data_IF_474608010039
#
_entry.id   IF_474608010039
#
_cell.length_a   1.000
_cell.length_b   1.000
_cell.length_c   1.000
_cell.angle_alpha   90.00
_cell.angle_beta   90.00
_cell.angle_gamma   90.00
#
_symmetry.space_group_name_H-M   'P 1'
#
loop_
_entity.id
_entity.type
_entity.pdbx_description
1 polymer ?
#
# COMPACT_ATOMS: atom_id res chain seq x y z
N UNK A 1 36.44 3.39 -28.73
CA UNK A 1 34.61 3.65 -27.41
C UNK A 1 34.16 5.15 -27.49
N UNK A 2 32.78 4.73 -27.29
CA UNK A 2 32.05 6.01 -27.68
C UNK A 2 31.59 6.89 -26.34
N UNK A 3 32.00 7.86 -25.55
CA UNK A 3 31.51 8.63 -24.55
C UNK A 3 30.24 9.05 -24.75
N UNK A 4 29.42 8.98 -24.08
CA UNK A 4 28.16 9.08 -23.61
C UNK A 4 27.45 9.69 -22.12
N UNK A 5 26.60 10.85 -22.39
CA UNK A 5 26.60 11.26 -21.06
C UNK A 5 25.08 11.32 -20.83
N UNK A 6 24.56 12.13 -19.69
CA UNK A 6 22.89 11.92 -19.74
C UNK A 6 22.58 12.59 -18.41
N UNK A 7 21.84 13.54 -17.99
CA UNK A 7 21.56 14.76 -17.21
C UNK A 7 19.91 14.05 -16.89
N UNK A 8 19.75 14.01 -16.08
CA UNK A 8 18.29 13.71 -15.57
C UNK A 8 18.06 14.69 -14.19
N UNK A 9 16.98 15.49 -14.17
CA UNK A 9 16.45 16.18 -13.19
C UNK A 9 14.75 15.69 -12.71
N UNK A 10 15.22 15.14 -11.90
CA UNK A 10 13.55 14.83 -11.26
C UNK A 10 13.00 15.53 -9.84
N UNK A 11 11.87 16.10 -9.62
CA UNK A 11 11.35 16.69 -8.83
C UNK A 11 10.15 16.24 -8.75
N UNK A 12 10.07 16.14 -6.86
CA UNK A 12 8.56 15.78 -6.71
C UNK A 12 8.01 16.99 -5.59
N UNK A 13 7.03 17.58 -5.34
CA UNK A 13 6.65 18.02 -4.59
C UNK A 13 5.08 17.54 -3.73
N UNK A 14 5.40 17.49 -2.32
CA UNK A 14 4.25 16.91 -2.45
C UNK A 14 3.84 18.43 -0.71
N UNK A 15 2.80 18.64 -0.59
CA UNK A 15 1.93 19.04 0.38
C UNK A 15 0.83 18.44 1.22
N UNK A 16 0.84 18.21 2.73
CA UNK A 16 0.33 17.76 3.34
C UNK A 16 -0.65 19.01 4.17
N UNK A 17 -1.76 19.24 4.20
CA UNK A 17 -2.47 19.85 5.09
C UNK A 17 -3.48 18.70 5.86
N UNK A 18 -2.85 18.71 7.86
CA UNK A 18 -4.09 17.70 8.54
C UNK A 18 -4.68 18.88 9.26
N UNK A 19 -6.28 19.13 9.22
CA UNK A 19 -6.76 19.71 10.46
C UNK A 19 -7.55 18.79 11.60
N UNK A 20 -7.20 18.52 13.01
CA UNK A 20 -7.56 17.71 13.68
C UNK A 20 -8.18 18.33 14.77
N UNK A 21 -9.84 18.01 15.16
CA UNK A 21 -9.89 18.43 16.40
C UNK A 21 -10.32 17.21 17.46
N UNK A 22 -10.20 17.40 18.48
CA UNK A 22 -10.20 16.08 19.55
C UNK A 22 -11.06 17.16 20.80
N UNK A 23 -11.83 16.04 21.11
CA UNK A 23 -13.23 16.33 22.44
C UNK A 23 -12.46 15.10 23.50
N UNK A 24 -12.42 15.26 24.59
CA UNK A 24 -12.38 14.29 26.29
C UNK A 24 -13.42 15.17 26.73
N UNK A 25 -13.81 14.19 27.41
CA UNK A 25 -14.55 14.47 28.50
C UNK A 25 -14.94 13.24 29.33
N UNK A 26 -14.40 13.19 30.80
CA UNK A 26 -14.95 12.28 31.37
C UNK A 26 -15.96 12.57 32.52
N UNK A 27 -16.88 11.49 32.51
CA UNK A 27 -18.16 11.74 33.32
C UNK A 27 -18.24 10.80 34.34
N UNK A 28 -18.31 11.47 35.68
CA UNK A 28 -18.77 10.35 37.39
C UNK A 28 -17.39 10.12 37.19
N UNK A 29 -16.19 10.00 36.81
CA UNK A 29 -14.76 9.71 36.52
C UNK A 29 -15.01 7.81 36.53
N UNK A 30 -16.40 7.58 36.11
CA UNK A 30 -16.68 5.97 35.33
C UNK A 30 -16.82 5.73 33.87
N UNK A 31 -17.05 7.08 33.13
CA UNK A 31 -17.16 7.28 32.14
C UNK A 31 -16.15 7.89 31.06
N UNK A 32 -15.22 7.73 29.89
CA UNK A 32 -14.08 8.26 29.37
C UNK A 32 -14.64 7.97 27.68
N UNK A 33 -15.35 9.36 27.25
CA UNK A 33 -15.10 9.69 26.06
C UNK A 33 -13.57 10.72 25.39
N UNK A 34 -13.26 9.71 24.43
CA UNK A 34 -12.02 10.67 23.45
C UNK A 34 -12.82 10.42 21.92
N UNK A 35 -13.17 11.76 21.65
CA UNK A 35 -13.77 11.76 19.78
C UNK A 35 -12.32 12.71 19.55
N UNK A 36 -12.98 12.22 17.94
CA UNK A 36 -11.79 12.90 17.25
C UNK A 36 -12.37 13.03 15.84
N UNK A 37 -12.06 14.08 14.88
CA UNK A 37 -13.09 14.90 13.89
C UNK A 37 -11.50 14.80 13.13
N UNK A 38 -11.53 14.64 11.93
CA UNK A 38 -10.20 15.08 11.29
C UNK A 38 -10.63 15.33 9.68
N UNK A 39 -9.70 16.26 8.75
CA UNK A 39 -9.92 16.50 7.64
C UNK A 39 -8.39 16.45 7.08
N UNK A 40 -7.70 15.65 5.84
CA UNK A 40 -6.29 15.97 5.56
C UNK A 40 -6.73 16.17 3.96
N UNK A 41 -6.10 17.19 3.40
CA UNK A 41 -5.64 17.42 2.13
C UNK A 41 -4.20 17.14 1.37
N UNK A 42 -4.10 16.63 0.26
CA UNK A 42 -2.57 16.03 0.32
C UNK A 42 -2.47 16.53 -1.46
N UNK A 43 -1.56 16.85 -2.13
CA UNK A 43 -1.22 16.90 -3.10
C UNK A 43 0.43 16.53 -3.86
N UNK A 44 0.36 16.10 -4.71
CA UNK A 44 2.05 15.34 -5.36
C UNK A 44 1.78 15.88 -7.08
N UNK A 45 2.56 16.84 -7.08
CA UNK A 45 3.24 17.18 -8.09
C UNK A 45 4.58 16.20 -8.56
N UNK A 46 4.65 15.89 -10.01
CA UNK A 46 6.12 15.08 -10.34
C UNK A 46 6.49 15.87 -11.31
N UNK A 47 7.66 15.72 -11.90
CA UNK A 47 8.01 16.25 -12.97
C UNK A 47 9.60 15.62 -13.02
N UNK A 48 9.84 14.86 -14.44
CA UNK A 48 11.20 14.71 -14.82
C UNK A 48 11.33 15.16 -16.12
N UNK A 49 12.63 15.24 -16.28
CA UNK A 49 13.36 15.81 -17.06
C UNK A 49 14.56 14.89 -17.62
N UNK A 50 14.64 14.60 -18.69
CA UNK A 50 15.93 13.83 -19.38
C UNK A 50 16.98 14.22 -20.28
N UNK A 51 17.96 14.49 -20.44
CA UNK A 51 18.83 14.76 -21.87
C UNK A 51 19.76 13.97 -21.71
N UNK A 52 20.04 13.08 -23.06
CA UNK A 52 21.54 12.10 -23.29
C UNK A 52 21.85 12.33 -24.67
N UNK A 53 23.07 13.04 -24.89
CA UNK A 53 24.19 12.97 -25.50
C UNK A 53 25.16 11.66 -25.48
N UNK A 54 25.35 11.38 -27.18
CA UNK A 54 26.40 10.57 -27.45
C UNK A 54 27.80 11.12 -28.27
N UNK A 55 28.51 10.14 -28.46
CA UNK A 55 29.81 10.50 -29.25
C UNK A 55 30.15 11.48 -28.82
N UNK A 56 30.30 12.13 -27.25
CA UNK A 56 31.68 13.34 -26.95
C UNK A 56 32.77 13.08 -27.29
N UNK A 57 33.26 13.86 -28.17
CA UNK A 57 34.67 13.84 -28.73
C UNK A 57 35.42 14.05 -27.48
N UNK A 58 35.71 14.98 -26.79
CA UNK A 58 36.60 15.14 -25.56
C UNK A 58 36.18 14.62 -24.31
N UNK A 59 36.39 13.57 -23.92
CA UNK A 59 35.78 13.03 -22.21
C UNK A 59 36.75 13.53 -21.41
N UNK A 60 37.60 14.33 -21.48
CA UNK A 60 38.09 14.97 -20.25
C UNK A 60 37.28 16.31 -19.84
N UNK A 61 36.56 16.72 -20.62
CA UNK A 61 35.41 17.48 -20.28
C UNK A 61 34.23 17.34 -19.45
N UNK A 62 34.14 15.71 -18.95
CA UNK A 62 32.67 15.18 -18.41
C UNK A 62 31.62 15.68 -18.96
N UNK A 63 30.66 15.85 -17.77
CA UNK A 63 29.41 16.65 -17.87
C UNK A 63 29.77 17.88 -19.10
N UNK A 64 30.18 18.54 -18.67
CA UNK A 64 30.61 20.01 -19.69
C UNK A 64 30.69 19.71 -21.26
N UNK A 65 30.81 18.80 -21.25
CA UNK A 65 31.43 18.53 -23.02
C UNK A 65 30.15 17.87 -23.51
N UNK A 66 29.12 17.95 -22.67
CA UNK A 66 27.71 17.46 -23.40
C UNK A 66 27.23 18.43 -24.83
N UNK A 67 27.47 19.69 -24.78
CA UNK A 67 27.14 20.39 -25.72
C UNK A 67 27.71 19.76 -27.23
N UNK A 68 29.23 19.64 -26.77
CA UNK A 68 29.67 18.98 -28.49
C UNK A 68 29.75 17.48 -28.82
N UNK A 69 28.72 16.73 -27.94
CA UNK A 69 28.20 15.35 -28.31
C UNK A 69 27.18 15.64 -29.33
N UNK A 70 26.63 14.77 -29.98
CA UNK A 70 25.35 14.37 -30.37
C UNK A 70 24.27 14.26 -29.57
N UNK A 71 23.22 15.12 -30.01
CA UNK A 71 22.00 14.96 -28.87
C UNK A 71 21.18 13.60 -29.32
N UNK A 72 21.18 12.68 -28.40
CA UNK A 72 20.56 11.43 -28.76
C UNK A 72 19.13 11.57 -28.29
N UNK A 73 18.57 11.55 -27.08
CA UNK A 73 16.98 11.65 -26.46
C UNK A 73 17.25 12.49 -25.50
N UNK A 74 15.43 13.28 -25.48
CA UNK A 74 15.25 14.25 -24.21
C UNK A 74 14.10 13.67 -24.20
N UNK A 75 13.79 13.12 -22.82
CA UNK A 75 12.29 12.83 -22.29
C UNK A 75 12.31 14.15 -21.10
N UNK A 76 10.55 14.04 -21.22
CA UNK A 76 9.91 14.87 -20.40
C UNK A 76 8.93 14.24 -19.66
N UNK A 77 8.20 14.46 -18.53
CA UNK A 77 7.56 13.40 -17.90
C UNK A 77 6.50 14.84 -17.07
N UNK A 78 5.45 14.70 -16.38
CA UNK A 78 4.79 15.66 -15.71
C UNK A 78 3.47 14.70 -15.11
N UNK A 79 3.15 14.68 -14.08
CA UNK A 79 2.36 13.81 -13.16
C UNK A 79 1.93 14.66 -12.06
N UNK A 80 0.19 14.37 -11.95
CA UNK A 80 0.02 14.98 -10.36
C UNK A 80 -1.13 13.97 -9.77
N UNK A 81 -1.53 14.00 -8.57
CA UNK A 81 -2.40 13.11 -7.96
C UNK A 81 -2.81 14.13 -6.76
N UNK A 82 -4.18 13.88 -5.83
CA UNK A 82 -4.58 14.95 -5.41
C UNK A 82 -5.59 13.75 -4.12
N UNK A 83 -5.48 13.91 -3.02
CA UNK A 83 -6.16 12.70 -2.04
C UNK A 83 -6.97 13.61 -0.81
N UNK A 84 -8.51 13.82 -0.80
CA UNK A 84 -9.07 14.40 0.41
C UNK A 84 -9.48 13.68 1.13
N UNK A 85 -9.45 13.41 2.65
CA UNK A 85 -9.75 12.44 3.41
C UNK A 85 -10.93 13.03 4.97
N UNK A 86 -11.78 12.56 4.88
CA UNK A 86 -12.09 12.74 6.24
C UNK A 86 -12.43 11.31 7.61
N UNK A 87 -11.91 12.27 8.48
CA UNK A 87 -11.92 10.83 9.44
C UNK A 87 -12.48 11.01 10.60
N UNK A 88 -13.31 10.50 11.22
CA UNK A 88 -13.63 10.42 13.07
C UNK A 88 -13.70 9.12 13.55
N UNK A 89 -12.91 9.22 14.78
CA UNK A 89 -13.00 8.02 15.86
C UNK A 89 -13.63 8.94 17.40
N UNK A 90 -14.01 7.59 17.81
CA UNK A 90 -15.01 7.59 19.17
C UNK A 90 -14.16 6.39 19.84
N UNK A 91 -13.23 7.13 20.80
CA UNK A 91 -13.02 5.60 21.98
C UNK A 91 -13.70 6.37 23.52
N UNK A 92 -14.12 4.68 23.86
CA UNK A 92 -15.21 4.59 25.35
C UNK A 92 -14.36 3.80 26.32
N UNK A 93 -14.82 4.34 27.44
CA UNK A 93 -13.45 3.79 28.12
C UNK A 93 -14.81 3.83 29.75
N UNK A 94 -14.98 2.69 29.76
CA UNK A 94 -15.99 2.53 31.29
C UNK A 94 -15.30 1.67 32.50
N UNK A 95 -14.89 2.45 33.37
CA UNK A 95 -14.19 2.02 34.55
C UNK A 95 -12.73 1.27 34.19
N UNK A 96 -12.24 1.42 32.92
CA UNK A 96 -11.08 1.13 33.10
C UNK A 96 -11.31 -0.91 33.01
N UNK A 97 -12.61 -1.37 32.54
CA UNK A 97 -12.82 -2.39 32.53
C UNK A 97 -13.15 -3.05 31.35
N UNK A 98 -14.16 -1.98 30.28
CA UNK A 98 -14.56 -1.89 29.21
C UNK A 98 -14.49 -0.99 28.20
N UNK A 99 -13.95 -1.12 27.09
CA UNK A 99 -13.51 -0.55 26.00
C UNK A 99 -13.96 -0.57 24.63
N UNK A 100 -14.38 0.52 24.39
CA UNK A 100 -15.34 0.30 22.90
C UNK A 100 -14.48 1.50 21.84
N UNK A 101 -13.65 1.21 20.46
CA UNK A 101 -13.79 2.21 19.57
C UNK A 101 -14.66 2.07 18.56
N UNK A 102 -15.03 3.60 17.76
CA UNK A 102 -15.63 2.84 16.69
C UNK A 102 -15.22 4.10 16.09
N UNK A 103 -14.62 3.98 14.44
CA UNK A 103 -13.99 4.87 13.36
C UNK A 103 -14.32 4.42 12.46
N UNK A 104 -14.20 5.76 11.91
CA UNK A 104 -14.69 5.73 9.82
C UNK A 104 -13.67 6.57 9.54
N UNK A 105 -13.07 6.39 7.80
CA UNK A 105 -12.01 7.32 7.32
C UNK A 105 -13.33 7.39 5.73
N UNK A 106 -13.57 8.20 5.04
CA UNK A 106 -13.58 8.43 3.63
C UNK A 106 -12.37 8.75 3.02
N UNK A 107 -11.44 8.54 2.30
CA UNK A 107 -10.78 8.37 1.27
C UNK A 107 -11.46 8.78 -0.21
N UNK A 108 -10.83 10.26 -0.70
CA UNK A 108 -11.09 10.35 -2.30
C UNK A 108 -9.94 10.90 -2.90
N UNK A 109 -9.55 9.60 -4.09
CA UNK A 109 -8.34 10.17 -4.76
C UNK A 109 -8.45 10.51 -6.19
N UNK A 110 -7.64 11.51 -6.71
CA UNK A 110 -8.04 11.96 -8.05
C UNK A 110 -7.17 10.99 -8.67
N UNK A 111 -6.43 9.34 -8.83
CA UNK A 111 -6.44 8.12 -9.46
C UNK A 111 -7.55 7.69 -9.86
N UNK A 112 -8.61 7.50 -9.07
CA UNK A 112 -9.94 6.81 -9.58
C UNK A 112 -10.71 8.09 -10.72
N UNK A 113 -11.89 7.18 -11.60
CA UNK A 113 -12.61 8.16 -12.59
C UNK A 113 -13.92 8.47 -11.00
N UNK A 114 -14.82 9.34 -11.43
CA UNK A 114 -15.65 10.22 -10.70
C UNK A 114 -16.27 9.52 -9.73
N UNK A 115 -16.67 8.51 -10.50
CA UNK A 115 -17.81 6.96 -9.50
C UNK A 115 -17.16 6.51 -8.68
N UNK A 116 -16.37 6.03 -8.84
CA UNK A 116 -14.84 5.66 -7.54
C UNK A 116 -14.32 6.03 -6.93
N UNK A 117 -14.19 7.46 -6.84
CA UNK A 117 -13.10 8.05 -6.34
C UNK A 117 -13.17 8.38 -5.01
N UNK A 118 -14.20 7.96 -4.16
CA UNK A 118 -14.49 7.60 -2.70
C UNK A 118 -14.41 6.55 -2.30
N UNK A 119 -13.72 6.05 -1.52
CA UNK A 119 -13.84 5.33 -0.59
C UNK A 119 -14.09 4.78 1.03
N UNK A 120 -15.21 4.44 1.49
CA UNK A 120 -15.31 4.14 2.70
C UNK A 120 -14.66 3.26 3.88
N UNK A 121 -13.86 3.29 4.94
CA UNK A 121 -13.37 2.46 5.95
C UNK A 121 -13.52 2.39 7.25
N UNK A 122 -14.89 2.09 7.51
CA UNK A 122 -15.06 1.50 8.86
C UNK A 122 -14.35 0.47 9.72
N UNK A 123 -14.05 1.29 11.11
CA UNK A 123 -13.74 0.19 11.94
C UNK A 123 -14.33 0.42 13.06
N UNK A 124 -14.11 -1.01 13.54
CA UNK A 124 -14.54 -1.35 15.28
C UNK A 124 -13.46 -2.22 16.22
N UNK A 125 -13.26 -1.62 17.41
CA UNK A 125 -12.95 -3.01 18.69
C UNK A 125 -13.99 -2.56 19.54
N UNK A 126 -13.54 -3.60 20.43
CA UNK A 126 -13.88 -4.22 21.65
C UNK A 126 -12.73 -4.51 22.68
N UNK A 127 -13.05 -4.37 23.93
CA UNK A 127 -11.88 -4.65 24.59
C UNK A 127 -12.46 -5.00 26.18
N UNK A 128 -12.33 -6.01 26.68
CA UNK A 128 -12.91 -6.33 27.93
C UNK A 128 -11.22 -7.03 29.21
N UNK A 129 -11.48 -6.47 29.66
CA UNK A 129 -10.38 -5.88 30.86
C UNK A 129 -11.05 -7.19 32.18
N UNK A 130 -10.74 -7.84 32.02
CA UNK A 130 -11.69 -9.08 32.71
C UNK A 130 -10.59 -9.07 34.11
N UNK A 131 -9.42 -8.72 34.15
CA UNK A 131 -8.62 -9.18 35.59
C UNK A 131 -9.13 -7.93 36.53
N UNK A 132 -10.10 -6.44 36.24
CA UNK A 132 -10.58 -5.59 37.17
C UNK A 132 -11.97 -6.27 37.27
N UNK A 133 -12.10 -7.04 36.80
CA UNK A 133 -13.49 -7.78 37.49
C UNK A 133 -13.81 -8.08 38.46
N UNK A 134 -15.06 -7.84 39.42
CA UNK A 134 -14.90 -8.18 41.27
C UNK A 134 -14.67 -9.50 41.34
N UNK A 135 -15.24 -10.58 40.47
CA UNK A 135 -14.54 -11.91 41.12
C UNK A 135 -13.26 -12.44 40.45
N UNK A 136 -12.71 -11.27 39.93
CA UNK A 136 -11.10 -11.64 39.92
C UNK A 136 -10.41 -11.34 40.58
N UNK A 137 -10.52 -10.77 41.79
CA UNK A 137 -9.92 -9.37 42.81
C UNK A 137 -9.38 -10.91 43.46
N UNK A 138 -9.75 -11.78 43.99
CA UNK A 138 -8.95 -13.03 44.97
C UNK A 138 -8.02 -13.76 44.14
N UNK A 139 -7.88 -13.57 42.96
CA UNK A 139 -6.82 -13.92 41.99
C UNK A 139 -5.96 -12.95 41.27
N UNK A 140 -5.57 -11.89 41.54
CA UNK A 140 -5.04 -10.68 41.25
C UNK A 140 -3.83 -10.91 41.86
N UNK A 141 -3.53 -11.52 42.82
CA UNK A 141 -1.52 -11.91 43.30
C UNK A 141 -1.34 -13.18 42.14
N UNK A 142 -1.82 -13.80 41.48
CA UNK A 142 -1.76 -14.73 40.07
C UNK A 142 -1.94 -14.14 38.97
N UNK A 143 -2.55 -13.76 38.61
CA UNK A 143 -3.32 -13.19 37.65
C UNK A 143 -3.36 -11.60 37.65
N UNK A 144 -2.34 -10.94 37.25
CA UNK A 144 -2.26 -9.23 37.80
C UNK A 144 -2.98 -8.72 36.24
N UNK A 145 -2.73 -9.20 35.09
CA UNK A 145 -3.68 -8.69 34.09
C UNK A 145 -4.27 -9.93 33.19
N UNK A 146 -5.61 -9.36 32.78
CA UNK A 146 -6.27 -10.37 32.11
C UNK A 146 -6.94 -9.30 30.86
N UNK A 147 -7.15 -9.27 30.04
CA UNK A 147 -7.61 -8.56 28.61
C UNK A 147 -7.69 -9.40 27.40
N UNK A 148 -9.37 -9.53 27.04
CA UNK A 148 -9.75 -10.21 25.72
C UNK A 148 -10.13 -8.61 25.18
N UNK A 149 -9.36 -8.74 23.56
CA UNK A 149 -9.46 -8.02 22.37
C UNK A 149 -10.38 -8.67 21.49
N UNK A 150 -11.13 -7.69 20.30
CA UNK A 150 -11.56 -7.99 19.54
C UNK A 150 -11.84 -6.77 18.54
N UNK A 151 -11.38 -6.92 17.49
CA UNK A 151 -11.68 -6.20 15.88
C UNK A 151 -11.54 -6.11 14.79
N UNK A 152 -12.30 -5.53 14.59
CA UNK A 152 -12.47 -5.77 12.76
C UNK A 152 -12.76 -4.22 12.41
N UNK A 153 -12.47 -4.33 11.03
CA UNK A 153 -12.14 -3.10 9.67
C UNK A 153 -11.68 -3.44 8.69
N UNK A 154 -11.97 -2.33 7.72
CA UNK A 154 -11.62 -2.46 6.36
C UNK A 154 -10.42 -1.40 6.30
N UNK A 155 -9.59 -1.21 5.38
CA UNK A 155 -8.35 -0.72 4.99
C UNK A 155 -8.55 -0.46 3.30
N UNK A 156 -8.36 0.68 2.56
CA UNK A 156 -8.66 1.22 1.56
C UNK A 156 -6.78 0.90 1.35
N UNK A 157 -6.74 0.61 -0.41
CA UNK A 157 -5.21 0.73 -0.61
C UNK A 157 -5.44 1.84 -2.55
N UNK A 158 -5.15 2.29 -2.59
CA UNK A 158 -5.25 2.88 -3.89
C UNK A 158 -3.73 2.98 -4.61
N UNK A 159 -3.18 1.95 -4.55
CA UNK A 159 -1.43 1.88 -5.36
C UNK A 159 -2.02 1.34 -6.81
N UNK A 160 -2.02 2.18 -7.78
CA UNK A 160 -2.25 2.42 -9.02
C UNK A 160 -1.57 3.99 -9.67
N UNK A 161 -1.41 3.52 -11.10
CA UNK A 161 -0.25 5.08 -11.54
C UNK A 161 -1.66 6.20 -11.32
N UNK A 162 -1.16 6.94 -11.91
CA UNK A 162 -1.99 8.37 -12.22
C UNK A 162 -2.41 8.27 -13.74
N UNK A 163 -3.68 8.57 -14.02
CA UNK A 163 -4.68 8.47 -14.83
C UNK A 163 -4.71 6.92 -15.75
N UNK A 164 -4.94 5.82 -15.27
CA UNK A 164 -5.17 4.48 -15.26
C UNK A 164 -6.59 4.41 -15.65
N UNK A 165 -7.31 5.01 -14.89
CA UNK A 165 -9.00 5.06 -15.38
C UNK A 165 -9.10 5.87 -16.87
N UNK A 166 -8.21 6.09 -17.41
CA UNK A 166 -8.07 7.08 -18.61
C UNK A 166 -6.93 6.42 -19.63
N UNK A 167 -8.02 6.20 -21.15
CA UNK A 167 -6.97 5.87 -21.74
C UNK A 167 -6.27 7.01 -22.28
N UNK A 168 -4.43 7.06 -22.66
CA UNK A 168 -3.23 7.73 -22.64
C UNK A 168 -3.30 7.31 -23.87
N UNK A 169 -2.83 8.75 -24.47
CA UNK A 169 -2.34 8.86 -26.15
C UNK A 169 -0.58 9.24 -25.86
N UNK A 170 0.36 8.24 -27.06
CA UNK A 170 1.28 8.69 -27.42
C UNK A 170 1.75 9.25 -28.54
N UNK A 171 2.18 10.47 -29.04
CA UNK A 171 2.74 10.67 -30.17
C UNK A 171 4.02 9.59 -30.60
N UNK A 172 3.50 9.00 -31.79
CA UNK A 172 4.34 7.95 -32.50
C UNK A 172 5.50 8.57 -33.11
N UNK A 173 6.81 8.31 -32.04
CA UNK A 173 7.72 8.77 -32.29
C UNK A 173 8.45 8.08 -33.14
N UNK A 174 8.87 8.37 -34.94
CA UNK A 174 9.74 7.35 -35.36
C UNK A 174 11.01 6.51 -34.46
N UNK A 175 10.45 5.49 -34.95
CA UNK A 175 11.54 4.64 -35.10
C UNK A 175 13.21 4.82 -35.98
N UNK A 176 14.59 4.81 -34.82
CA UNK A 176 15.72 5.15 -35.85
C UNK A 176 15.31 4.85 -37.29
N UNK A 177 15.94 5.76 -37.95
CA UNK A 177 16.05 5.41 -39.90
C UNK A 177 14.99 5.73 -40.29
N UNK A 178 15.03 6.97 -40.95
CA UNK A 178 14.73 7.87 -41.59
C UNK A 178 12.93 7.73 -42.07
N UNK A 179 12.42 6.83 -41.88
CA UNK A 179 11.04 6.80 -41.66
C UNK A 179 10.05 7.27 -40.29
N UNK A 180 9.28 7.94 -40.34
CA UNK A 180 8.78 8.13 -39.05
C UNK A 180 7.06 7.33 -38.98
N UNK A 181 7.87 6.06 -38.28
CA UNK A 181 6.04 5.55 -38.11
C UNK A 181 5.63 6.41 -37.56
N UNK A 182 3.90 6.31 -38.25
CA UNK A 182 3.01 6.93 -37.89
C UNK A 182 2.69 8.62 -38.50
N UNK A 183 3.66 8.94 -39.19
CA UNK A 183 3.41 10.20 -39.47
C UNK A 183 2.43 10.00 -41.14
N UNK A 184 1.55 11.01 -41.07
CA UNK A 184 0.54 10.90 -42.33
C UNK A 184 0.64 11.87 -42.82
N UNK A 185 0.64 11.87 -44.57
CA UNK A 185 0.72 12.87 -45.06
C UNK A 185 -0.82 13.50 -45.27
N UNK A 186 -0.87 14.64 -44.71
CA UNK A 186 -2.05 15.71 -44.60
C UNK A 186 -2.16 16.81 -45.41
N UNK A 187 -2.47 16.75 -46.45
CA UNK A 187 -2.72 18.07 -47.57
C UNK A 187 -1.54 18.63 -48.37
N UNK A 188 -0.72 17.56 -48.48
CA UNK A 188 0.40 17.46 -49.20
C UNK A 188 1.46 18.61 -49.03
N UNK A 189 1.51 18.83 -47.54
CA UNK A 189 2.41 19.34 -47.12
C UNK A 189 3.01 19.12 -45.37
N UNK A 190 4.11 18.25 -45.20
CA UNK A 190 4.44 18.17 -44.56
C UNK A 190 3.92 16.99 -43.61
N UNK A 191 4.69 16.13 -42.77
CA UNK A 191 4.35 14.92 -41.94
C UNK A 191 3.59 15.18 -40.78
N UNK A 192 2.39 15.06 -40.78
CA UNK A 192 2.03 15.20 -39.83
C UNK A 192 2.22 14.10 -38.34
N UNK A 193 3.01 14.41 -37.04
CA UNK A 193 2.94 13.13 -36.31
C UNK A 193 1.86 12.75 -35.83
N UNK A 194 0.93 11.26 -35.98
CA UNK A 194 0.06 10.55 -35.69
C UNK A 194 -0.24 10.16 -34.03
N UNK A 195 -0.87 10.44 -33.20
CA UNK A 195 -1.06 10.15 -31.60
C UNK A 195 -1.62 8.38 -32.05
N UNK A 196 -0.89 6.85 -31.32
CA UNK A 196 -1.73 6.07 -30.74
C UNK A 196 -2.25 5.48 -29.58
N UNK A 197 -3.10 5.08 -29.24
CA UNK A 197 -3.28 4.89 -27.97
C UNK A 197 -2.55 3.88 -27.40
N UNK A 198 -2.09 4.37 -25.97
CA UNK A 198 -0.91 2.96 -24.89
C UNK A 198 -1.57 1.85 -23.89
N UNK A 199 -2.79 2.78 -23.66
CA UNK A 199 -3.51 2.22 -22.61
C UNK A 199 -5.10 2.23 -22.94
N UNK A 200 -5.70 1.07 -22.32
CA UNK A 200 -6.74 0.66 -21.89
C UNK A 200 -7.55 1.90 -21.03
N UNK A 201 -8.58 2.64 -21.38
CA UNK A 201 -9.24 3.58 -20.19
C UNK A 201 -9.91 2.31 -19.66
N UNK A 202 -10.17 2.45 -18.14
CA UNK A 202 -10.65 1.43 -17.00
C UNK A 202 -11.26 2.47 -16.31
N UNK A 203 -12.46 3.05 -16.51
CA UNK A 203 -13.17 3.44 -15.40
C UNK A 203 -13.46 2.96 -14.62
N UNK A 204 -13.44 1.50 -14.26
CA UNK A 204 -14.21 1.24 -13.50
C UNK A 204 -13.59 0.65 -12.30
N UNK A 205 -12.23 1.34 -12.13
CA UNK A 205 -11.04 1.46 -11.26
C UNK A 205 -11.54 1.63 -9.61
N UNK A 206 -11.68 0.71 -8.92
CA UNK A 206 -11.75 1.34 -7.28
C UNK A 206 -10.56 0.79 -6.31
N UNK A 207 -10.82 1.09 -5.11
CA UNK A 207 -10.25 0.89 -4.23
C UNK A 207 -10.41 -0.58 -4.46
N UNK A 208 -8.87 -1.10 -4.01
CA UNK A 208 -8.14 -1.96 -3.08
C UNK A 208 -8.84 -2.29 -1.95
N UNK A 209 -9.52 -3.34 -1.15
CA UNK A 209 -10.40 -3.14 0.05
C UNK A 209 -9.48 -4.55 0.81
N UNK A 210 -8.70 -3.95 2.05
CA UNK A 210 -8.49 -4.97 2.76
C UNK A 210 -9.99 -5.06 4.15
N UNK A 211 -10.15 -6.09 4.21
CA UNK A 211 -11.02 -6.40 5.76
C UNK A 211 -10.19 -7.37 6.62
N UNK A 212 -10.08 -7.17 7.90
CA UNK A 212 -9.14 -7.30 8.69
C UNK A 212 -9.74 -7.84 9.90
N UNK A 213 -9.90 -8.81 10.93
CA UNK A 213 -10.80 -9.58 11.73
C UNK A 213 -9.42 -10.34 12.50
N UNK A 214 -9.31 -9.62 13.73
CA UNK A 214 -8.40 -9.46 15.14
C UNK A 214 -8.89 -10.04 16.24
N UNK A 215 -8.29 -11.31 16.77
CA UNK A 215 -9.20 -11.60 18.44
C UNK A 215 -7.48 -11.82 19.11
N UNK A 216 -7.61 -11.07 20.21
CA UNK A 216 -6.54 -11.24 21.12
C UNK A 216 -6.79 -11.67 22.66
N UNK A 217 -6.20 -11.86 23.23
CA UNK A 217 -5.99 -12.51 24.64
C UNK A 217 -4.43 -12.17 25.42
N UNK A 218 -4.25 -11.02 26.43
CA UNK A 218 -3.72 -10.38 26.80
C UNK A 218 -3.49 -11.25 28.37
N UNK A 219 -2.93 -11.56 28.71
CA UNK A 219 -2.30 -12.35 30.14
C UNK A 219 -1.27 -11.86 30.78
N UNK A 220 -1.35 -11.36 32.30
CA UNK A 220 -0.02 -11.10 33.23
C UNK A 220 -0.18 -11.63 34.56
N UNK A 221 1.09 -11.60 34.78
CA UNK A 221 1.36 -13.44 35.79
C UNK A 221 1.83 -12.75 36.67
N UNK A 222 1.74 -12.79 38.08
CA UNK A 222 2.91 -12.46 38.77
C UNK A 222 3.46 -11.08 39.13
N UNK A 223 2.86 -10.15 39.04
CA UNK A 223 3.18 -8.49 39.05
C UNK A 223 3.54 -8.33 37.55
N UNK A 224 3.21 -9.23 36.29
CA UNK A 224 3.86 -8.93 34.98
C UNK A 224 5.10 -9.45 35.08
N UNK A 225 5.73 -10.21 35.78
CA UNK A 225 6.88 -11.00 35.63
C UNK A 225 6.47 -11.85 34.71
N UNK A 226 5.14 -12.92 34.14
CA UNK A 226 4.92 -13.49 33.23
C UNK A 226 4.22 -12.76 32.14
N UNK A 227 4.08 -12.11 31.20
CA UNK A 227 3.33 -11.42 29.96
C UNK A 227 2.94 -12.77 28.88
N UNK A 228 2.30 -12.87 28.47
CA UNK A 228 1.38 -13.94 27.33
C UNK A 228 0.56 -12.98 26.37
N UNK A 229 0.95 -12.92 25.52
CA UNK A 229 0.20 -12.32 24.27
C UNK A 229 -0.07 -13.47 23.46
N UNK A 230 -1.57 -13.20 22.87
CA UNK A 230 -1.86 -14.20 21.66
C UNK A 230 -3.15 -13.78 20.87
N UNK A 231 -2.88 -13.39 19.66
CA UNK A 231 -3.46 -13.17 18.34
C UNK A 231 -3.54 -14.13 17.44
N UNK A 232 -4.88 -14.36 17.23
CA UNK A 232 -5.66 -14.67 16.08
C UNK A 232 -6.00 -13.57 14.86
N UNK A 233 -5.57 -13.73 13.61
CA UNK A 233 -6.13 -12.93 12.74
C UNK A 233 -6.80 -13.17 11.29
N UNK A 234 -7.78 -12.85 10.67
CA UNK A 234 -8.31 -12.59 9.29
C UNK A 234 -7.81 -11.61 8.53
N UNK A 235 -7.12 -11.98 7.52
CA UNK A 235 -6.91 -10.70 6.35
C UNK A 235 -7.54 -11.09 5.56
N UNK A 236 -8.62 -10.41 4.39
CA UNK A 236 -8.90 -10.80 3.25
C UNK A 236 -8.74 -9.70 2.30
N UNK A 237 -8.17 -9.65 1.84
CA UNK A 237 -8.14 -8.25 0.10
C UNK A 237 -8.63 -8.77 -0.64
N UNK A 238 -9.31 -8.24 -1.00
CA UNK A 238 -10.45 -7.99 -2.43
C UNK A 238 -10.52 -6.83 -3.48
N UNK A 239 -10.42 -7.29 -4.59
CA UNK A 239 -10.54 -5.92 -5.41
C UNK A 239 -9.21 -5.27 -5.87
N UNK A 240 -8.28 -6.35 -6.10
CA UNK A 240 -6.60 -6.29 -5.92
C UNK A 240 -6.17 -5.57 -7.15
N UNK A 241 -5.51 -4.69 -7.12
CA UNK A 241 -5.35 -3.55 -8.43
C UNK A 241 -3.96 -4.83 -9.22
N UNK A 242 -4.46 -5.07 -10.14
CA UNK A 242 -3.49 -5.80 -10.48
C UNK A 242 -3.46 -5.27 -12.24
N UNK A 243 -2.75 -5.20 -13.03
CA UNK A 243 -2.23 -5.58 -14.74
C UNK A 243 -2.45 -6.86 -15.47
N UNK A 244 -3.74 -7.06 -15.35
CA UNK A 244 -4.01 -8.02 -16.12
C UNK A 244 -3.67 -7.99 -17.23
N UNK A 245 -3.61 -9.69 -17.88
CA UNK A 245 -3.10 -9.23 -18.95
C UNK A 245 -4.26 -9.60 -20.58
N UNK A 246 -4.62 -9.08 -21.50
CA UNK A 246 -5.70 -8.92 -22.63
C UNK A 246 -5.00 -9.90 -23.78
N UNK A 247 -6.24 -10.51 -24.34
CA UNK A 247 -5.98 -11.13 -25.44
C UNK A 247 -5.61 -10.21 -26.36
N UNK A 248 -4.25 -10.57 -27.59
CA UNK A 248 -3.46 -10.01 -28.11
C UNK A 248 -4.66 -9.19 -29.26
N UNK A 249 -5.59 -9.62 -29.32
CA UNK A 249 -6.76 -9.16 -30.44
C UNK A 249 -7.23 -7.99 -30.01
N UNK A 250 -6.86 -7.49 -29.12
CA UNK A 250 -8.04 -6.14 -28.57
C UNK A 250 -6.63 -5.34 -28.65
N UNK A 251 -5.70 -5.12 -29.26
CA UNK A 251 -4.30 -4.60 -29.48
C UNK A 251 -3.25 -3.67 -28.54
N UNK A 252 -3.85 -4.37 -27.20
CA UNK A 252 -2.75 -4.25 -25.96
C UNK A 252 -2.52 -5.29 -25.39
N UNK A 253 -1.13 -5.07 -24.66
CA UNK A 253 -0.90 -6.51 -23.72
C UNK A 253 -1.31 -6.84 -22.47
N UNK A 254 -1.89 -5.74 -21.78
CA UNK A 254 -2.39 -5.51 -20.62
C UNK A 254 -3.15 -4.11 -20.01
N UNK A 255 -4.00 -4.88 -18.81
CA UNK A 255 -4.85 -3.37 -18.58
C UNK A 255 -4.93 -3.87 -16.77
N UNK A 256 -5.18 -2.40 -16.36
CA UNK A 256 -4.95 -2.60 -14.49
C UNK A 256 -6.47 -2.75 -14.35
N UNK A 257 -6.91 -3.94 -13.54
CA UNK A 257 -7.82 -3.85 -13.18
C UNK A 257 -7.80 -4.87 -11.95
N UNK A 258 -9.54 -4.34 -10.99
CA UNK A 258 -9.98 -4.85 -9.83
C UNK A 258 -10.13 -6.40 -10.12
N UNK A 259 -8.98 -7.34 -9.73
CA UNK A 259 -9.21 -8.17 -10.15
C UNK A 259 -8.19 -9.51 -9.03
N UNK A 260 -9.09 -10.65 -8.49
CA UNK A 260 -8.50 -11.34 -7.41
C UNK A 260 -8.61 -11.12 -6.02
N UNK A 261 -8.72 -12.24 -4.94
CA UNK A 261 -8.78 -12.15 -3.49
C UNK A 261 -7.89 -13.02 -3.05
N UNK A 262 -7.40 -12.46 -1.85
CA UNK A 262 -6.27 -13.22 -1.44
C UNK A 262 -6.76 -13.05 0.57
N UNK A 263 -6.08 -14.32 0.71
CA UNK A 263 -6.64 -14.16 2.15
C UNK A 263 -5.47 -14.57 3.27
N UNK A 264 -4.68 -13.96 4.44
CA UNK A 264 -4.17 -13.98 5.16
C UNK A 264 -4.58 -14.67 6.36
N UNK A 265 -4.01 -15.53 6.90
CA UNK A 265 -4.66 -15.85 8.56
C UNK A 265 -3.67 -16.31 8.95
N UNK A 266 -3.38 -16.29 10.53
CA UNK A 266 -2.45 -16.61 11.55
C UNK A 266 -2.65 -16.73 12.77
N UNK A 267 -1.83 -16.94 13.26
CA UNK A 267 -1.71 -17.07 14.96
C UNK A 267 -0.40 -16.77 15.75
N UNK A 268 -0.39 -15.20 16.15
CA UNK A 268 0.66 -14.88 17.39
C UNK A 268 0.98 -15.32 18.57
N UNK A 269 1.93 -15.99 19.22
CA UNK A 269 2.46 -15.74 20.45
C UNK A 269 3.50 -15.34 20.75
N UNK A 270 3.56 -14.81 21.76
CA UNK A 270 4.16 -13.29 22.25
C UNK A 270 4.39 -13.44 23.66
N UNK A 271 5.43 -14.29 24.56
CA UNK A 271 5.82 -14.67 25.63
C UNK A 271 6.97 -13.58 26.52
N UNK A 272 7.12 -13.13 27.41
CA UNK A 272 7.80 -11.59 28.24
C UNK A 272 7.87 -12.31 29.51
N UNK A 273 9.09 -12.80 29.69
CA UNK A 273 9.17 -12.96 31.36
C UNK A 273 10.65 -12.32 31.83
N UNK A 274 10.80 -11.92 33.46
CA UNK A 274 11.59 -11.91 34.07
C UNK A 274 11.86 -12.37 35.21
N UNK A 275 12.97 -12.88 34.74
CA UNK A 275 13.57 -14.68 35.00
C UNK A 275 13.78 -14.38 36.75
N UNK A 276 15.07 -12.96 36.16
CA UNK A 276 15.86 -12.93 37.30
C UNK A 276 15.90 -11.47 37.80
N UNK A 277 15.11 -10.60 38.95
CA UNK A 277 15.30 -9.10 39.03
C UNK A 277 16.02 -8.83 40.47
N UNK A 278 17.34 -9.15 41.22
CA UNK A 278 17.66 -8.88 42.44
C UNK A 278 18.87 -8.66 42.35
N UNK A 279 19.83 -7.60 43.94
CA UNK A 279 20.49 -6.69 43.71
C UNK A 279 21.49 -6.05 42.61
N UNK A 280 21.06 -5.71 41.75
CA UNK A 280 21.30 -5.05 40.50
C UNK A 280 21.53 -5.70 39.11
N UNK A 281 21.07 -6.90 39.08
CA UNK A 281 21.01 -7.77 38.17
C UNK A 281 20.13 -8.21 37.79
N UNK A 282 19.70 -8.22 36.12
CA UNK A 282 17.92 -8.15 35.66
C UNK A 282 18.29 -9.33 34.64
N UNK A 283 17.48 -10.75 34.59
CA UNK A 283 17.65 -11.09 33.13
C UNK A 283 16.00 -11.27 33.00
N UNK A 284 16.17 -10.69 31.79
CA UNK A 284 14.59 -11.12 31.38
C UNK A 284 14.82 -11.97 29.81
N UNK A 285 13.68 -12.65 29.06
CA UNK A 285 13.36 -13.36 28.21
C UNK A 285 12.21 -12.30 27.52
N UNK A 286 12.57 -12.61 26.01
CA UNK A 286 11.03 -12.10 25.40
C UNK A 286 11.84 -13.15 24.19
N UNK A 287 10.21 -13.87 23.87
CA UNK A 287 10.10 -15.17 23.08
C UNK A 287 8.81 -14.34 21.88
N UNK A 288 8.60 -14.97 20.83
CA UNK A 288 7.87 -14.41 19.94
C UNK A 288 7.53 -15.78 18.71
N UNK A 289 6.44 -16.08 18.42
CA UNK A 289 6.31 -16.75 17.25
C UNK A 289 5.11 -16.99 16.53
N UNK A 290 5.34 -17.10 14.72
CA UNK A 290 4.24 -16.75 14.07
C UNK A 290 3.77 -17.31 13.85
N UNK A 291 2.58 -18.38 12.83
CA UNK A 291 2.23 -18.98 12.09
C UNK A 291 1.16 -18.01 11.52
N UNK A 292 1.89 -18.22 9.75
CA UNK A 292 0.81 -17.29 8.75
C UNK A 292 0.63 -18.46 7.74
N UNK A 293 -0.79 -18.58 7.37
CA UNK A 293 -1.73 -19.29 6.22
C UNK A 293 -2.04 -18.34 5.17
N UNK A 294 -1.32 -18.31 3.63
CA UNK A 294 -1.28 -17.75 3.02
C UNK A 294 -2.32 -18.22 1.78
N UNK A 295 -3.66 -17.93 0.99
CA UNK A 295 -4.55 -18.49 0.88
C UNK A 295 -4.76 -17.30 -0.65
N UNK A 296 -4.69 -17.92 -1.90
CA UNK A 296 -5.38 -17.08 -3.03
C UNK A 296 -6.48 -17.53 -3.09
N UNK A 297 -7.84 -16.96 -2.95
CA UNK A 297 -9.13 -17.43 -3.01
C UNK A 297 -9.96 -16.85 -4.74
N UNK A 298 -9.25 -16.37 -5.01
CA UNK A 298 -9.97 -16.01 -6.87
C UNK A 298 -8.99 -15.07 -7.52
N UNK A 299 -8.55 -15.46 -8.40
CA UNK A 299 -8.17 -14.94 -9.59
C UNK A 299 -8.57 -13.82 -10.52
N UNK A 300 -8.00 -13.27 -11.70
CA UNK A 300 -8.43 -12.94 -12.52
C UNK A 300 -9.55 -13.59 -13.14
N UNK A 301 -10.40 -13.09 -13.97
CA UNK A 301 -11.89 -13.60 -14.73
C UNK A 301 -11.59 -15.29 -15.36
N UNK A 302 -12.39 -15.81 -15.06
CA UNK A 302 -12.17 -17.34 -15.37
C UNK A 302 -10.84 -17.80 -15.65
N UNK A 303 -9.80 -17.55 -14.81
CA UNK A 303 -8.23 -18.08 -14.73
C UNK A 303 -8.61 -18.79 -13.13
N UNK A 304 -8.31 -20.63 -13.65
CA UNK A 304 -8.02 -21.41 -12.12
C UNK A 304 -6.68 -21.14 -11.93
N UNK A 305 -5.20 -20.96 -12.67
CA UNK A 305 -4.46 -20.76 -12.73
C UNK A 305 -3.18 -19.84 -12.77
N UNK A 306 -2.39 -19.56 -12.37
CA UNK A 306 -1.33 -18.30 -12.34
C UNK A 306 -0.06 -18.74 -12.55
N UNK A 307 0.49 -18.50 -13.98
CA UNK A 307 2.14 -19.29 -13.66
C UNK A 307 2.69 -17.77 -13.32
N UNK A 308 3.60 -18.24 -12.27
CA UNK A 308 4.51 -16.85 -12.01
C UNK A 308 5.54 -17.61 -12.15
N UNK A 309 6.71 -16.73 -12.98
CA UNK A 309 8.50 -17.01 -12.62
C UNK A 309 8.96 -16.75 -11.19
N UNK A 310 9.45 -17.54 -10.77
CA UNK A 310 10.00 -17.72 -9.06
C UNK A 310 11.46 -17.65 -10.20
N UNK A 311 12.59 -16.50 -9.88
CA UNK A 311 13.36 -16.26 -9.64
C UNK A 311 14.69 -17.25 -8.43
N UNK A 312 14.80 -18.21 -8.46
CA UNK A 312 15.64 -19.14 -7.13
C UNK A 312 16.95 -18.63 -7.34
N UNK A 313 17.66 -17.79 -6.73
CA UNK A 313 19.26 -17.15 -6.54
C UNK A 313 19.83 -17.39 -7.78
N UNK A 314 20.45 -15.79 -8.36
CA UNK A 314 20.95 -15.30 -8.74
C UNK A 314 22.90 -16.00 -9.22
N UNK A 315 23.22 -17.05 -8.64
CA UNK A 315 23.91 -17.47 -8.55
C UNK A 315 24.61 -19.09 -9.18
N UNK A 316 23.52 -19.60 -9.58
CA UNK A 316 23.78 -20.66 -10.52
C UNK A 316 22.71 -20.25 -12.00
N UNK A 317 23.17 -20.37 -12.31
CA UNK A 317 22.78 -20.42 -14.13
C UNK A 317 21.24 -21.23 -14.36
N UNK A 318 20.19 -21.05 -12.97
CA UNK A 318 18.96 -21.64 -12.99
C UNK A 318 17.69 -21.11 -14.23
N UNK A 319 17.48 -21.79 -15.17
CA UNK A 319 16.19 -21.43 -16.16
C UNK A 319 14.89 -20.84 -15.13
N UNK A 320 14.53 -20.14 -14.99
CA UNK A 320 12.95 -19.67 -14.21
C UNK A 320 12.10 -20.89 -14.54
N UNK A 321 12.18 -21.52 -13.44
CA UNK A 321 10.69 -21.91 -12.70
C UNK A 321 9.76 -21.42 -12.45
N UNK A 322 9.04 -21.99 -13.54
CA UNK A 322 7.37 -22.11 -13.45
C UNK A 322 6.68 -22.04 -12.48
N UNK A 323 6.34 -21.77 -11.78
CA UNK A 323 5.29 -22.24 -10.43
C UNK A 323 4.01 -21.80 -10.87
N UNK A 324 3.70 -23.30 -10.94
CA UNK A 324 1.99 -22.92 -10.89
C UNK A 324 1.38 -22.80 -10.20
N UNK A 325 0.35 -21.99 -9.54
CA UNK A 325 -0.45 -21.74 -8.44
C UNK A 325 -1.67 -21.84 -8.33
N UNK A 326 -2.50 -23.15 -8.28
CA UNK A 326 -3.82 -24.03 -8.68
C UNK A 326 -4.87 -23.37 -6.92
N UNK A 327 -5.85 -22.94 -7.44
CA UNK A 327 -6.80 -22.66 -5.90
C UNK A 327 -7.81 -23.82 -5.85
#
# INVERSE_FOLDING_TARGET
DKVNAQVVRQQRLTWLNENVLTYQVNINKKHFFNSLLGITLQNSDYEYYSFKTTNIPNESLGMAGMSEGIPSTTSSEKSSWSMMSYLGRVNYNYMSKYYATASFRVDGSSKFAKKNRYGLFPSASLAWNFSEEDFMKEYKSILSNGKLRASWGLTGNNRVGEYEAYALLKMAKAASNNLPSGVYPFENNQNSIGMVPISLANKDLKWETTEQWNVGLDLGFFDERIGINVDWYMKTTRDLLLDASLPYSTGYYSAMKNVGKVRNSGLEFTLNTININRNGFRWSTNFNIAFNKNKVLELAENQTSLLTSAYFDQTYNSQPTLSLIHI
#
